data_IF_576401684451
#
_entry.id   IF_576401684451
#
_cell.length_a   1.000
_cell.length_b   1.000
_cell.length_c   1.000
_cell.angle_alpha   90.00
_cell.angle_beta   90.00
_cell.angle_gamma   90.00
#
_symmetry.space_group_name_H-M   'P 1'
#
loop_
_entity.id
_entity.type
_entity.pdbx_description
1 polymer ?
#
# COMPACT_ATOMS: atom_id res chain seq x y z
N UNK A 1 5.96 54.88 45.28
CA UNK A 1 6.19 54.20 44.33
C UNK A 1 6.64 52.72 45.19
N UNK A 2 4.98 52.09 44.67
CA UNK A 2 4.90 50.77 45.63
C UNK A 2 5.27 49.52 44.71
N UNK A 3 6.06 49.03 45.02
CA UNK A 3 6.72 47.87 44.29
C UNK A 3 5.89 46.94 44.74
N UNK A 4 5.02 46.53 43.68
CA UNK A 4 4.25 45.39 44.21
C UNK A 4 5.04 43.98 43.97
N UNK A 5 5.41 43.72 45.74
CA UNK A 5 6.35 42.89 45.60
C UNK A 5 5.60 41.40 45.64
N UNK A 6 4.32 41.39 45.35
CA UNK A 6 3.52 40.25 45.07
C UNK A 6 3.16 38.91 44.03
N UNK A 7 3.65 39.65 43.14
CA UNK A 7 3.94 38.57 42.04
C UNK A 7 5.04 37.85 41.68
N UNK A 8 4.37 36.09 42.10
CA UNK A 8 5.47 35.35 42.53
C UNK A 8 6.16 35.19 40.78
N UNK A 9 7.52 34.98 40.64
CA UNK A 9 8.42 34.69 39.63
C UNK A 9 8.13 33.94 39.12
N UNK A 10 7.49 33.80 37.45
CA UNK A 10 7.26 32.89 36.91
C UNK A 10 8.59 32.37 36.62
N UNK A 11 8.96 30.87 36.79
CA UNK A 11 10.29 30.25 37.02
C UNK A 11 9.85 29.79 35.50
N UNK A 12 10.83 29.88 34.36
CA UNK A 12 10.81 29.52 33.30
C UNK A 12 10.42 27.27 33.10
N UNK A 13 9.29 27.04 32.48
CA UNK A 13 9.09 25.50 32.49
C UNK A 13 10.48 24.86 31.92
N UNK A 14 10.50 23.80 32.98
CA UNK A 14 11.48 22.75 32.83
C UNK A 14 11.56 22.05 32.16
N UNK A 15 12.72 21.15 31.45
CA UNK A 15 12.69 20.66 29.77
C UNK A 15 11.68 19.15 30.09
N UNK A 16 11.94 18.83 30.89
CA UNK A 16 10.54 17.40 31.53
C UNK A 16 9.33 18.04 31.15
N UNK A 17 8.64 19.32 31.87
CA UNK A 17 7.53 20.13 31.65
C UNK A 17 6.87 20.08 30.40
N UNK A 18 8.07 21.31 29.47
CA UNK A 18 8.01 21.39 28.29
C UNK A 18 7.79 19.93 27.51
N UNK A 19 8.34 18.55 27.56
CA UNK A 19 8.02 17.43 26.99
C UNK A 19 7.02 17.04 27.22
N UNK A 20 6.53 16.92 28.50
CA UNK A 20 5.07 16.50 28.80
C UNK A 20 4.23 17.68 27.83
N UNK A 21 4.36 18.60 28.64
CA UNK A 21 2.93 18.79 27.72
C UNK A 21 3.00 18.96 25.88
N UNK A 22 4.09 19.21 25.84
CA UNK A 22 4.26 18.58 24.07
C UNK A 22 3.85 17.17 23.84
N UNK A 23 4.03 16.05 24.64
CA UNK A 23 3.52 15.03 24.49
C UNK A 23 1.61 14.59 24.76
N UNK A 24 1.53 15.35 25.73
CA UNK A 24 0.29 15.68 25.78
C UNK A 24 -1.07 16.41 24.77
N UNK A 25 0.12 17.72 24.09
CA UNK A 25 -1.05 18.23 23.23
C UNK A 25 -0.58 17.29 21.82
N UNK A 26 0.09 16.54 21.95
CA UNK A 26 0.37 15.65 20.63
C UNK A 26 -0.55 14.54 20.79
N UNK A 27 -0.43 13.86 21.95
CA UNK A 27 -2.13 13.06 22.09
C UNK A 27 -3.36 13.29 21.73
N UNK A 28 -3.35 14.64 22.59
CA UNK A 28 -5.01 15.54 22.72
C UNK A 28 -5.47 15.41 21.30
N UNK A 29 -4.31 15.83 20.38
CA UNK A 29 -4.75 16.69 18.83
C UNK A 29 -5.41 15.28 18.10
N UNK A 30 -4.90 13.89 18.50
CA UNK A 30 -5.62 13.04 18.40
C UNK A 30 -5.41 12.22 16.21
N UNK A 31 -5.75 11.35 16.23
CA UNK A 31 -5.64 10.85 14.57
C UNK A 31 -7.14 11.15 14.08
N UNK A 32 -7.28 12.18 13.46
CA UNK A 32 -8.31 13.09 13.03
C UNK A 32 -7.51 13.79 11.09
N UNK A 33 -8.90 13.06 10.16
CA UNK A 33 -8.98 13.56 9.13
C UNK A 33 -8.53 14.84 8.76
N UNK A 34 -7.07 15.21 7.91
CA UNK A 34 -6.50 16.81 7.46
C UNK A 34 -7.70 16.94 5.91
N UNK A 35 -7.37 18.57 6.68
CA UNK A 35 -8.07 18.74 4.81
C UNK A 35 -6.93 18.68 3.63
N UNK A 36 -7.66 17.94 2.60
CA UNK A 36 -7.14 17.89 1.37
C UNK A 36 -7.70 18.97 0.58
N UNK A 37 -6.47 19.55 -0.14
CA UNK A 37 -6.92 20.55 -1.11
C UNK A 37 -7.25 19.84 -2.75
N UNK A 38 -7.97 20.81 -3.75
CA UNK A 38 -8.16 19.88 -5.16
C UNK A 38 -7.30 19.70 -5.46
N UNK A 39 -6.36 20.11 -5.80
CA UNK A 39 -5.06 20.21 -6.88
C UNK A 39 -4.13 18.83 -6.12
N UNK A 40 -4.49 18.76 -4.77
CA UNK A 40 -3.53 17.39 -4.40
C UNK A 40 -4.24 16.53 -4.69
N UNK A 41 -5.76 16.28 -3.96
CA UNK A 41 -6.01 15.18 -4.60
C UNK A 41 -6.16 14.98 -5.55
N UNK A 42 -6.46 15.53 -7.13
CA UNK A 42 -6.08 15.56 -8.20
C UNK A 42 -5.22 14.88 -8.58
N UNK A 43 -3.87 15.36 -8.27
CA UNK A 43 -2.65 14.35 -8.50
C UNK A 43 -2.62 13.14 -7.81
N UNK A 44 -2.98 12.71 -6.38
CA UNK A 44 -3.13 11.86 -5.69
C UNK A 44 -3.73 10.74 -6.64
N UNK A 45 -4.81 11.10 -7.44
CA UNK A 45 -5.56 10.13 -7.98
C UNK A 45 -4.77 9.86 -9.40
N UNK A 46 -4.48 10.99 -10.10
CA UNK A 46 -3.94 10.92 -11.56
C UNK A 46 -3.18 9.89 -11.54
N UNK A 47 -2.21 10.03 -9.96
CA UNK A 47 -0.73 8.59 -9.41
C UNK A 47 -1.42 7.29 -9.47
N UNK A 48 -2.15 7.18 -8.42
CA UNK A 48 -2.77 6.12 -8.23
C UNK A 48 -3.85 5.28 -9.60
N UNK A 49 -4.14 6.24 -10.57
CA UNK A 49 -4.94 5.53 -11.67
C UNK A 49 -4.04 5.46 -12.29
N UNK A 50 -2.77 6.06 -13.07
CA UNK A 50 -1.58 5.71 -13.57
C UNK A 50 -1.34 4.11 -13.20
N UNK A 51 -1.02 4.27 -11.47
CA UNK A 51 -0.44 2.54 -10.87
C UNK A 51 -1.57 1.70 -11.35
N UNK A 52 -2.84 1.82 -11.57
CA UNK A 52 -4.10 0.90 -12.10
C UNK A 52 -3.82 0.41 -13.53
N UNK A 53 -3.72 1.60 -14.20
CA UNK A 53 -3.71 1.06 -15.65
C UNK A 53 -1.97 0.36 -15.83
N UNK A 54 -0.91 0.57 -15.07
CA UNK A 54 -0.12 0.18 -15.35
C UNK A 54 0.03 -1.24 -15.06
N UNK A 55 -0.76 -1.77 -13.99
CA UNK A 55 -0.94 -2.82 -13.33
C UNK A 55 -1.97 -3.78 -14.22
N UNK A 56 -2.95 -3.04 -14.52
CA UNK A 56 -3.57 -3.79 -15.29
C UNK A 56 -3.04 -4.19 -17.37
N UNK A 57 -2.10 -3.56 -17.10
CA UNK A 57 -1.33 -4.03 -18.52
C UNK A 57 0.16 -4.47 -18.31
N UNK A 58 0.29 -5.26 -16.85
CA UNK A 58 0.84 -6.62 -16.61
C UNK A 58 0.32 -7.93 -17.20
N UNK A 59 1.06 -8.83 -18.32
CA UNK A 59 0.58 -9.45 -19.25
C UNK A 59 0.60 -10.97 -18.64
N UNK A 60 1.67 -11.03 -17.73
CA UNK A 60 1.89 -12.24 -16.81
C UNK A 60 0.29 -12.84 -16.03
N UNK A 61 -0.62 -11.93 -16.15
CA UNK A 61 -1.77 -12.69 -15.34
C UNK A 61 -2.93 -13.57 -16.37
N UNK A 62 -2.76 -13.59 -17.33
CA UNK A 62 -3.12 -14.73 -18.29
C UNK A 62 -2.39 -16.08 -19.11
N UNK A 63 -1.62 -16.03 -19.22
CA UNK A 63 -0.83 -17.47 -19.15
C UNK A 63 -1.31 -18.66 -19.59
N UNK A 64 -2.22 -18.79 -18.34
CA UNK A 64 -2.44 -19.89 -18.03
C UNK A 64 -4.07 -20.07 -18.25
N UNK A 65 -4.96 -20.81 -19.14
CA UNK A 65 -5.75 -20.56 -18.82
C UNK A 65 -6.78 -21.22 -17.49
N UNK A 66 -6.14 -22.21 -17.18
CA UNK A 66 -6.93 -23.05 -15.97
C UNK A 66 -6.67 -22.16 -15.20
N UNK A 67 -7.70 -22.86 -13.98
CA UNK A 67 -7.68 -21.95 -12.03
C UNK A 67 -7.46 -22.96 -11.82
N UNK A 68 -5.68 -23.84 -11.81
CA UNK A 68 -5.57 -25.37 -10.93
C UNK A 68 -5.89 -24.67 -9.51
N UNK A 69 -5.71 -23.98 -8.76
CA UNK A 69 -6.08 -23.60 -7.65
C UNK A 69 -7.26 -22.64 -7.52
N UNK A 70 -8.55 -22.65 -7.09
CA UNK A 70 -9.20 -21.53 -7.27
C UNK A 70 -9.27 -20.99 -6.12
N UNK A 71 -9.08 -19.69 -5.46
CA UNK A 71 -9.38 -18.95 -4.03
C UNK A 71 -10.19 -17.93 -4.68
N UNK A 72 -11.03 -17.10 -3.24
CA UNK A 72 -12.07 -16.86 -2.98
C UNK A 72 -12.91 -16.77 -4.21
N UNK A 73 -13.11 -15.60 -4.68
CA UNK A 73 -14.89 -15.92 -5.66
C UNK A 73 -14.50 -17.10 -6.46
N UNK A 74 -13.25 -17.37 -7.22
CA UNK A 74 -12.79 -18.04 -8.16
C UNK A 74 -13.03 -19.91 -7.53
N UNK A 75 -13.72 -19.77 -6.56
CA UNK A 75 -13.81 -21.26 -5.49
C UNK A 75 -15.87 -21.38 -6.07
N UNK A 76 -16.31 -20.36 -6.66
CA UNK A 76 -17.93 -20.35 -6.85
C UNK A 76 -17.95 -19.61 -8.30
N UNK A 77 -17.50 -19.02 -9.12
CA UNK A 77 -17.68 -18.60 -10.52
C UNK A 77 -16.17 -18.91 -10.78
N UNK A 78 -16.39 -19.58 -12.69
CA UNK A 78 -15.39 -19.91 -13.31
C UNK A 78 -15.02 -18.14 -13.47
N UNK A 79 -13.84 -18.07 -13.73
CA UNK A 79 -13.03 -17.05 -14.01
C UNK A 79 -12.31 -17.12 -15.34
N UNK A 80 -12.18 -17.98 -15.97
CA UNK A 80 -11.37 -17.88 -17.10
C UNK A 80 -12.49 -17.40 -18.55
N UNK A 81 -13.31 -16.85 -18.20
CA UNK A 81 -13.91 -15.51 -19.55
C UNK A 81 -13.17 -14.46 -19.41
N UNK A 82 -12.27 -13.95 -18.08
CA UNK A 82 -11.08 -13.49 -18.29
C UNK A 82 -9.66 -13.40 -18.84
N UNK A 83 -9.66 -14.72 -19.58
CA UNK A 83 -8.45 -15.13 -20.16
C UNK A 83 -8.39 -13.86 -21.18
N UNK A 84 -6.50 -13.94 -21.54
CA UNK A 84 -6.56 -13.33 -22.52
C UNK A 84 -5.52 -13.78 -24.04
N UNK A 85 -6.70 -13.74 -25.19
CA UNK A 85 -6.20 -14.23 -26.15
C UNK A 85 -7.02 -14.97 -26.65
N UNK A 86 -7.10 -15.30 -28.04
CA UNK A 86 -7.84 -16.60 -28.95
C UNK A 86 -7.05 -17.97 -28.86
N UNK A 87 -7.62 -18.71 -28.18
CA UNK A 87 -6.69 -20.16 -27.92
C UNK A 87 -6.18 -20.31 -29.05
N UNK A 88 -4.93 -20.83 -28.67
CA UNK A 88 -3.82 -21.45 -30.44
C UNK A 88 -5.15 -22.55 -30.70
N UNK A 89 -4.75 -22.81 -32.18
CA UNK A 89 -5.57 -23.34 -32.89
C UNK A 89 -5.16 -25.19 -32.57
N UNK A 90 -6.39 -25.68 -31.50
CA UNK A 90 -5.38 -27.67 -31.79
C UNK A 90 -4.88 -27.19 -29.58
N UNK A 91 -5.23 -26.58 -28.82
CA UNK A 91 -5.43 -26.03 -27.18
C UNK A 91 -7.08 -26.89 -27.17
N UNK A 92 -7.10 -28.25 -26.48
CA UNK A 92 -8.18 -29.01 -26.42
C UNK A 92 -8.33 -28.42 -24.98
N UNK A 93 -9.66 -27.66 -24.89
CA UNK A 93 -9.55 -27.32 -23.10
C UNK A 93 -10.17 -28.10 -22.22
N UNK A 94 -8.96 -29.04 -21.10
CA UNK A 94 -9.23 -30.27 -21.07
C UNK A 94 -10.16 -30.43 -20.34
N UNK A 95 -11.43 -31.07 -20.33
CA UNK A 95 -12.53 -31.29 -20.60
C UNK A 95 -13.20 -31.54 -18.96
N UNK A 96 -12.05 -31.83 -17.95
CA UNK A 96 -12.31 -31.90 -16.41
C UNK A 96 -12.79 -31.27 -15.89
N UNK A 97 -13.54 -29.76 -16.09
CA UNK A 97 -14.16 -29.08 -15.15
C UNK A 97 -15.50 -28.61 -15.72
N UNK A 98 -15.74 -28.87 -17.15
CA UNK A 98 -17.00 -27.74 -17.76
C UNK A 98 -18.41 -28.56 -17.65
N UNK A 99 -18.67 -28.00 -16.71
CA UNK A 99 -20.03 -27.53 -16.21
C UNK A 99 -20.90 -27.63 -17.80
N UNK A 100 -22.34 -27.83 -17.45
CA UNK A 100 -23.37 -27.67 -18.80
C UNK A 100 -23.23 -26.21 -19.68
N UNK A 101 -22.66 -25.51 -19.18
CA UNK A 101 -22.69 -24.24 -19.46
C UNK A 101 -21.79 -23.24 -20.16
N UNK A 102 -20.26 -24.11 -20.30
CA UNK A 102 -19.06 -23.37 -20.66
C UNK A 102 -18.74 -23.61 -22.39
N UNK A 103 -19.98 -23.59 -22.93
CA UNK A 103 -19.61 -24.38 -24.30
C UNK A 103 -19.30 -23.05 -25.39
N UNK A 104 -19.09 -21.98 -25.07
CA UNK A 104 -18.46 -20.78 -26.16
C UNK A 104 -16.81 -20.47 -25.59
N UNK A 105 -16.37 -20.67 -26.76
CA UNK A 105 -14.75 -20.53 -26.95
C UNK A 105 -14.56 -19.32 -27.18
N UNK A 106 -15.28 -18.29 -26.61
CA UNK A 106 -14.63 -16.81 -27.11
C UNK A 106 -13.13 -16.43 -26.74
N UNK A 107 -12.24 -15.78 -27.16
CA UNK A 107 -11.42 -15.26 -26.78
C UNK A 107 -11.81 -14.30 -25.81
N UNK A 108 -10.99 -14.60 -24.70
CA UNK A 108 -11.57 -14.16 -23.03
C UNK A 108 -11.61 -12.52 -23.38
N UNK A 109 -12.39 -11.96 -22.48
CA UNK A 109 -13.46 -10.74 -22.60
C UNK A 109 -12.19 -9.66 -21.82
N UNK A 110 -10.76 -10.04 -21.41
CA UNK A 110 -9.77 -9.06 -20.58
C UNK A 110 -9.78 -7.65 -21.07
N UNK A 111 -9.44 -7.80 -22.76
CA UNK A 111 -9.26 -6.26 -23.56
C UNK A 111 -10.21 -5.53 -23.70
N UNK A 112 -11.76 -6.00 -23.65
CA UNK A 112 -13.13 -5.27 -23.07
C UNK A 112 -12.95 -4.57 -21.63
N UNK A 113 -12.37 -5.56 -20.35
CA UNK A 113 -12.63 -5.26 -19.24
C UNK A 113 -11.33 -4.26 -19.21
N UNK A 114 -9.83 -4.20 -19.94
CA UNK A 114 -9.06 -3.12 -19.64
C UNK A 114 -9.65 -1.76 -20.27
N UNK A 115 -10.24 -1.95 -21.41
CA UNK A 115 -10.75 -0.65 -21.89
C UNK A 115 -11.78 -0.05 -21.26
N UNK A 116 -12.68 -1.13 -20.20
CA UNK A 116 -13.67 -0.49 -19.59
C UNK A 116 -13.47 0.39 -17.92
N UNK A 117 -12.15 -0.33 -17.86
CA UNK A 117 -11.14 -0.06 -16.86
C UNK A 117 -10.30 0.93 -17.00
N UNK A 118 -9.91 1.53 -17.70
CA UNK A 118 -9.32 2.87 -18.24
C UNK A 118 -10.05 4.00 -18.72
N UNK A 119 -11.86 3.49 -19.05
CA UNK A 119 -12.42 4.83 -19.22
C UNK A 119 -12.98 5.19 -17.50
N UNK A 120 -13.54 3.74 -16.57
CA UNK A 120 -13.72 4.33 -15.03
C UNK A 120 -12.17 4.68 -14.40
N UNK A 121 -11.17 4.82 -14.64
CA UNK A 121 -10.15 5.53 -14.17
C UNK A 121 -9.74 6.80 -14.68
N UNK A 122 -10.44 7.09 -15.99
CA UNK A 122 -10.25 8.72 -15.92
C UNK A 122 -11.56 9.57 -15.81
N UNK A 123 -12.25 9.03 -15.36
CA UNK A 123 -13.71 9.37 -14.84
C UNK A 123 -13.09 9.61 -13.33
N UNK A 124 -12.66 8.22 -12.87
CA UNK A 124 -11.99 8.19 -11.00
C UNK A 124 -11.31 9.90 -10.64
N UNK A 125 -9.88 9.71 -12.21
CA UNK A 125 -9.22 10.87 -11.84
C UNK A 125 -10.00 11.93 -11.89
N UNK A 126 -10.61 12.47 -12.62
CA UNK A 126 -11.72 13.40 -12.92
C UNK A 126 -12.59 13.46 -11.48
N UNK A 127 -13.35 13.04 -10.70
CA UNK A 127 -14.04 13.18 -9.68
C UNK A 127 -15.24 12.91 -10.03
N UNK A 128 -15.78 12.42 -11.40
CA UNK A 128 -17.14 12.70 -11.01
C UNK A 128 -17.70 10.95 -10.97
N UNK A 129 -19.05 10.96 -10.26
CA UNK A 129 -19.53 9.73 -9.66
C UNK A 129 -18.73 8.56 -8.83
N UNK A 130 -17.68 9.60 -7.91
CA UNK A 130 -17.24 8.50 -7.52
C UNK A 130 -17.42 7.35 -6.61
N UNK A 131 -18.76 7.84 -6.25
CA UNK A 131 -19.47 6.51 -5.67
C UNK A 131 -20.03 5.33 -6.32
N UNK A 132 -20.28 5.41 -7.78
CA UNK A 132 -20.52 4.65 -8.41
C UNK A 132 -19.15 3.78 -9.27
N UNK A 133 -18.42 4.99 -9.75
CA UNK A 133 -16.39 4.52 -10.23
C UNK A 133 -16.17 3.71 -9.16
N UNK A 134 -15.57 3.85 -8.10
CA UNK A 134 -14.90 2.98 -7.54
C UNK A 134 -15.26 1.69 -7.07
N UNK A 135 -16.73 1.43 -6.47
CA UNK A 135 -17.10 0.04 -6.08
C UNK A 135 -16.91 -0.50 -7.66
N UNK A 136 -17.28 -0.15 -9.02
CA UNK A 136 -17.36 -1.37 -10.51
C UNK A 136 -15.39 -1.07 -10.25
N UNK A 137 -14.95 -0.44 -10.20
CA UNK A 137 -13.43 -0.22 -10.31
C UNK A 137 -12.51 -1.28 -9.28
N UNK A 138 -13.71 -1.18 -7.90
CA UNK A 138 -12.76 -2.42 -6.86
C UNK A 138 -13.05 -3.90 -7.63
N UNK A 139 -14.43 -3.75 -7.85
CA UNK A 139 -15.06 -5.53 -7.88
C UNK A 139 -13.99 -5.75 -9.52
N UNK A 140 -14.10 -5.20 -10.30
CA UNK A 140 -12.93 -5.19 -11.75
C UNK A 140 -11.73 -6.16 -11.06
N UNK A 141 -10.91 -4.89 -10.60
CA UNK A 141 -9.55 -5.24 -9.90
C UNK A 141 -9.84 -6.31 -9.17
N UNK A 142 -10.52 -6.98 -8.33
CA UNK A 142 -11.08 -8.16 -7.35
C UNK A 142 -11.20 -9.25 -8.46
N UNK A 143 -11.80 -9.38 -9.61
CA UNK A 143 -12.12 -9.85 -10.35
C UNK A 143 -11.07 -10.70 -11.19
N UNK A 144 -10.45 -9.73 -11.68
CA UNK A 144 -8.97 -10.09 -12.39
C UNK A 144 -8.32 -10.66 -11.49
N UNK A 145 -7.48 -9.86 -10.25
CA UNK A 145 -6.69 -10.75 -9.73
C UNK A 145 -7.13 -11.96 -8.80
N UNK A 146 -8.17 -11.94 -8.73
CA UNK A 146 -9.12 -13.47 -8.14
C UNK A 146 -8.03 -14.60 -8.91
N UNK A 147 -8.76 -14.40 -10.22
CA UNK A 147 -8.58 -14.88 -11.60
C UNK A 147 -6.48 -15.20 -11.22
N UNK A 148 -5.93 -14.39 -11.99
CA UNK A 148 -4.23 -14.42 -11.25
C UNK A 148 -4.32 -15.41 -10.29
N UNK A 149 -4.37 -14.81 -8.71
CA UNK A 149 -4.20 -16.02 -7.78
C UNK A 149 -4.11 -17.23 -8.07
N UNK A 150 -5.72 -17.38 -8.55
CA UNK A 150 -5.81 -18.67 -8.79
C UNK A 150 -5.13 -19.77 -9.68
N UNK A 151 -4.48 -19.13 -10.42
CA UNK A 151 -3.74 -19.58 -11.48
C UNK A 151 -2.22 -20.27 -11.18
N UNK A 152 -2.05 -19.85 -9.55
CA UNK A 152 -0.75 -20.48 -8.64
C UNK A 152 0.09 -19.47 -8.29
N UNK A 153 -0.17 -18.17 -9.05
CA UNK A 153 0.74 -16.92 -8.84
C UNK A 153 0.61 -16.42 -7.81
N UNK A 154 0.79 -16.40 -6.60
CA UNK A 154 0.02 -15.37 -5.49
C UNK A 154 0.61 -14.17 -5.35
N UNK A 155 0.08 -13.15 -5.59
CA UNK A 155 0.99 -11.45 -5.29
C UNK A 155 -0.17 -10.61 -4.36
N UNK A 156 0.89 -10.64 -3.53
CA UNK A 156 0.26 -9.74 -2.46
C UNK A 156 -0.13 -8.22 -2.82
N UNK A 157 0.85 -7.80 -3.44
CA UNK A 157 0.83 -6.21 -4.15
C UNK A 157 -0.66 -5.39 -4.61
N UNK A 158 -1.03 -6.89 -5.00
CA UNK A 158 -2.69 -6.69 -5.95
C UNK A 158 -4.13 -6.44 -5.00
N UNK A 159 -3.98 -7.41 -4.11
CA UNK A 159 -4.79 -7.48 -2.89
C UNK A 159 -4.84 -6.13 -2.36
N UNK A 160 -3.47 -5.60 -1.84
CA UNK A 160 -3.71 -4.41 -0.90
C UNK A 160 -4.65 -3.01 -1.84
N UNK A 161 -4.34 -3.54 -3.26
CA UNK A 161 -4.61 -1.97 -4.15
C UNK A 161 -6.59 -2.85 -4.26
N UNK A 162 -7.21 -3.78 -4.33
CA UNK A 162 -8.18 -4.29 -4.03
C UNK A 162 -9.23 -3.86 -3.41
N UNK A 163 -8.08 -3.75 -1.70
CA UNK A 163 -8.48 -3.70 -0.28
C UNK A 163 -8.94 -1.97 -0.48
N UNK A 164 -7.81 -1.17 -0.92
CA UNK A 164 -7.70 0.20 -1.10
C UNK A 164 -8.70 0.58 -1.40
N UNK A 165 -8.80 -0.18 -3.21
CA UNK A 165 -10.30 0.95 -4.06
C UNK A 165 -11.62 0.36 -2.97
N UNK A 166 -11.58 -1.07 -2.36
CA UNK A 166 -13.19 -1.61 -1.58
C UNK A 166 -13.15 -0.31 -0.97
N UNK A 167 -11.94 0.26 0.20
CA UNK A 167 -12.30 0.69 1.51
C UNK A 167 -12.63 2.35 0.64
N UNK A 168 -11.98 2.82 0.32
CA UNK A 168 -12.35 4.22 -0.93
C UNK A 168 -13.88 4.17 -1.26
N UNK A 169 -14.15 2.83 -1.90
CA UNK A 169 -15.55 2.90 -2.29
C UNK A 169 -16.90 2.71 -1.09
N UNK A 170 -16.50 2.27 -0.02
CA UNK A 170 -17.15 1.80 1.15
C UNK A 170 -17.19 3.53 2.25
N UNK A 171 -15.95 4.43 1.99
CA UNK A 171 -16.12 5.84 2.69
C UNK A 171 -16.96 6.55 1.92
N UNK A 172 -16.86 6.24 0.27
CA UNK A 172 -17.55 7.20 -0.52
C UNK A 172 -19.19 6.79 -0.50
N UNK A 173 -19.77 5.62 -0.23
CA UNK A 173 -20.85 5.23 -0.05
C UNK A 173 -21.28 6.56 1.51
N UNK A 174 -20.20 5.40 2.54
CA UNK A 174 -20.91 5.61 4.01
C UNK A 174 -20.83 7.27 4.08
N UNK A 175 -20.05 8.05 4.18
CA UNK A 175 -19.74 9.96 4.04
C UNK A 175 -20.22 10.52 2.65
N UNK A 176 -21.73 9.92 2.25
CA UNK A 176 -22.23 10.53 0.92
C UNK A 176 -22.79 12.35 1.49
N UNK A 177 -23.16 12.30 2.37
CA UNK A 177 -23.56 13.92 2.72
C UNK A 177 -22.22 14.97 3.01
N UNK A 178 -21.07 14.52 2.99
CA UNK A 178 -19.76 14.95 3.29
C UNK A 178 -19.84 15.91 2.10
N UNK A 179 -19.44 17.54 2.44
CA UNK A 179 -18.99 18.77 1.47
C UNK A 179 -17.56 17.91 0.78
N UNK A 180 -17.53 18.73 -0.25
CA UNK A 180 -16.29 17.80 -1.56
C UNK A 180 -14.97 17.75 -0.32
N UNK A 181 -14.61 18.78 -0.11
CA UNK A 181 -13.04 18.58 1.17
C UNK A 181 -13.59 17.91 2.37
N UNK A 182 -14.41 17.39 3.19
CA UNK A 182 -14.34 16.43 4.17
C UNK A 182 -14.40 15.10 3.08
N UNK A 183 -15.32 14.82 2.12
CA UNK A 183 -14.89 13.61 1.56
C UNK A 183 -13.69 13.35 0.95
N UNK A 184 -12.64 14.68 0.72
CA UNK A 184 -11.20 14.35 -0.10
C UNK A 184 -10.55 13.81 1.50
N UNK A 185 -10.70 14.07 2.63
CA UNK A 185 -10.25 14.18 3.84
C UNK A 185 -10.15 12.35 4.43
N UNK A 186 -11.32 12.49 4.16
CA UNK A 186 -12.02 11.16 4.79
C UNK A 186 -11.35 10.21 3.76
N UNK A 187 -11.32 10.54 2.39
CA UNK A 187 -11.15 8.83 1.59
C UNK A 187 -9.15 8.75 1.68
N UNK A 188 -8.49 10.01 1.85
CA UNK A 188 -6.89 10.34 2.28
C UNK A 188 -6.39 9.57 3.74
N UNK A 189 -7.85 9.83 4.46
CA UNK A 189 -7.21 9.31 5.76
C UNK A 189 -7.36 7.82 5.83
N UNK A 190 -8.63 7.20 5.25
CA UNK A 190 -8.93 5.69 5.79
C UNK A 190 -8.23 5.12 4.36
N UNK A 191 -7.32 5.73 2.96
CA UNK A 191 -6.15 4.84 2.16
C UNK A 191 -4.85 5.26 3.17
N UNK A 192 -4.80 5.53 3.71
CA UNK A 192 -3.45 5.61 4.95
C UNK A 192 -3.56 4.84 5.55
N UNK A 193 -4.79 4.60 6.06
CA UNK A 193 -5.31 3.36 7.44
C UNK A 193 -4.96 2.39 7.15
N UNK A 194 -5.54 1.96 5.90
CA UNK A 194 -5.62 0.03 5.16
C UNK A 194 -4.09 -0.11 5.13
N UNK A 195 -3.05 0.83 4.29
CA UNK A 195 -1.43 0.62 3.95
C UNK A 195 -0.84 -0.09 5.67
N UNK A 196 -1.19 1.26 6.56
CA UNK A 196 -0.68 1.42 7.83
C UNK A 196 -1.85 -0.42 8.35
N UNK A 197 -2.52 -0.30 8.16
CA UNK A 197 -3.06 -1.79 8.98
C UNK A 197 -2.63 -3.00 8.07
N UNK A 198 -2.06 -3.04 6.97
CA UNK A 198 -1.37 -3.98 6.59
C UNK A 198 -0.07 -4.34 7.25
N UNK A 199 0.63 -3.33 7.73
CA UNK A 199 1.79 -3.37 8.39
C UNK A 199 1.64 -3.86 10.04
N UNK A 200 0.57 -3.02 10.78
CA UNK A 200 0.59 -3.96 11.85
C UNK A 200 -0.20 -5.29 12.05
N UNK A 201 -1.20 -5.78 10.60
CA UNK A 201 -1.39 -7.05 10.50
C UNK A 201 0.01 -8.05 10.18
N UNK A 202 0.94 -7.58 9.25
CA UNK A 202 2.17 -8.02 9.54
C UNK A 202 2.93 -8.39 10.66
N UNK A 203 3.40 -7.65 11.70
CA UNK A 203 3.59 -7.64 13.25
C UNK A 203 3.19 -8.47 14.31
N UNK A 204 1.53 -8.55 14.26
CA UNK A 204 0.69 -9.38 14.58
C UNK A 204 0.84 -10.92 13.99
N UNK A 205 0.78 -11.01 12.75
CA UNK A 205 1.34 -12.69 12.83
C UNK A 205 2.45 -12.96 12.54
N UNK A 206 3.68 -12.13 12.65
CA UNK A 206 4.76 -12.50 12.80
C UNK A 206 4.85 -12.74 14.25
N UNK A 207 4.33 -12.43 15.25
CA UNK A 207 4.27 -12.63 16.71
C UNK A 207 3.34 -13.99 17.09
N UNK A 208 2.57 -14.03 16.26
CA UNK A 208 1.44 -15.20 16.00
C UNK A 208 2.59 -16.54 15.72
N UNK A 209 3.08 -16.54 14.63
CA UNK A 209 3.95 -17.65 14.29
C UNK A 209 4.91 -18.05 14.58
N UNK A 210 5.55 -16.49 15.02
CA UNK A 210 6.60 -17.09 16.08
C UNK A 210 6.53 -17.79 17.78
N UNK A 211 4.80 -17.34 18.11
CA UNK A 211 5.11 -17.69 19.35
C UNK A 211 5.53 -16.80 20.36
N UNK A 212 5.78 -15.38 19.81
CA UNK A 212 6.57 -13.96 20.45
C UNK A 212 7.59 -14.29 20.38
N UNK A 213 8.19 -14.98 19.76
CA UNK A 213 9.53 -15.23 20.06
C UNK A 213 10.06 -14.41 18.83
N UNK A 214 9.47 -13.59 17.79
CA UNK A 214 10.32 -12.89 16.81
C UNK A 214 11.45 -12.24 16.97
N UNK A 215 11.97 -11.54 17.78
CA UNK A 215 12.85 -10.76 17.87
C UNK A 215 14.14 -11.63 18.56
N UNK A 216 13.81 -13.13 18.98
CA UNK A 216 14.86 -13.57 19.44
C UNK A 216 15.35 -14.59 17.93
N UNK A 217 13.96 -15.04 17.16
CA UNK A 217 14.26 -16.04 16.22
C UNK A 217 14.61 -15.44 15.01
N UNK A 218 14.71 -13.79 14.76
CA UNK A 218 14.89 -12.73 13.21
C UNK A 218 16.51 -13.15 12.98
N UNK A 219 17.64 -13.58 14.02
CA UNK A 219 18.47 -14.27 13.46
C UNK A 219 18.92 -14.95 12.73
N UNK A 220 18.10 -16.12 12.11
CA UNK A 220 17.42 -16.80 11.35
C UNK A 220 17.25 -16.52 9.89
N UNK A 221 17.04 -15.26 9.86
CA UNK A 221 16.07 -14.87 8.57
C UNK A 221 17.24 -15.09 7.81
N UNK A 222 18.54 -14.87 8.21
CA UNK A 222 19.77 -15.37 7.11
C UNK A 222 19.80 -16.52 5.81
N UNK A 223 18.78 -17.57 6.74
CA UNK A 223 18.78 -18.89 5.55
C UNK A 223 17.60 -18.12 4.94
N UNK A 224 16.17 -17.82 5.23
CA UNK A 224 15.56 -17.20 4.16
C UNK A 224 16.39 -16.25 3.07
N UNK A 225 17.01 -15.52 3.11
CA UNK A 225 17.59 -14.86 2.21
C UNK A 225 18.56 -16.13 0.87
N UNK A 226 18.91 -16.89 1.78
CA UNK A 226 19.81 -17.92 1.25
C UNK A 226 18.77 -18.77 -0.22
N UNK A 227 17.34 -18.85 0.67
CA UNK A 227 16.32 -19.53 0.18
C UNK A 227 15.47 -19.01 -1.26
N UNK A 228 15.45 -17.51 -1.17
CA UNK A 228 15.06 -16.42 -2.28
C UNK A 228 16.26 -16.26 -3.16
N UNK A 229 17.45 -16.70 -3.01
CA UNK A 229 18.52 -16.58 -4.27
C UNK A 229 18.50 -18.09 -4.54
N UNK A 230 18.67 -18.93 -4.04
CA UNK A 230 18.35 -20.65 -4.48
C UNK A 230 16.87 -20.44 -5.40
N UNK A 231 15.87 -19.84 -5.20
CA UNK A 231 14.44 -19.97 -5.59
C UNK A 231 14.84 -19.23 -7.47
N UNK A 232 15.85 -18.08 -7.29
CA UNK A 232 15.65 -17.34 -8.42
C UNK A 232 16.86 -18.12 -9.11
N UNK A 233 18.11 -19.15 -8.74
CA UNK A 233 18.51 -19.74 -9.81
C UNK A 233 18.03 -21.21 -10.02
N UNK A 234 17.01 -21.50 -9.37
CA UNK A 234 15.63 -22.99 -9.89
C UNK A 234 15.04 -22.28 -11.04
N UNK A 235 14.51 -21.05 -10.91
CA UNK A 235 13.47 -20.57 -11.99
C UNK A 235 14.54 -19.95 -12.85
N UNK A 236 15.57 -19.80 -13.15
CA UNK A 236 16.44 -18.99 -14.53
C UNK A 236 17.57 -19.78 -15.03
N UNK A 237 18.06 -20.62 -13.75
CA UNK A 237 19.33 -21.84 -14.12
C UNK A 237 20.14 -20.67 -14.17
N UNK A 238 20.38 -19.27 -13.56
CA UNK A 238 21.51 -18.07 -13.24
C UNK A 238 22.52 -18.34 -12.56
N UNK A 239 23.68 -19.05 -12.87
CA UNK A 239 24.85 -19.03 -11.87
C UNK A 239 25.31 -18.61 -11.04
N UNK A 240 24.91 -17.11 -11.09
CA UNK A 240 25.25 -15.60 -9.68
C UNK A 240 24.34 -16.49 -8.73
N UNK A 241 23.28 -17.02 -8.45
CA UNK A 241 22.57 -17.25 -7.25
C UNK A 241 22.83 -18.57 -7.10
N UNK A 242 23.74 -19.29 -7.34
CA UNK A 242 24.62 -20.89 -7.66
C UNK A 242 25.27 -20.71 -5.80
N UNK A 243 25.56 -19.47 -5.74
CA UNK A 243 26.31 -19.74 -4.43
C UNK A 243 25.28 -18.90 -3.06
N UNK A 244 25.75 -18.89 -1.95
CA UNK A 244 25.14 -18.08 -1.11
C UNK A 244 25.97 -17.19 -0.89
N UNK A 245 24.69 -16.02 -0.85
CA UNK A 245 24.70 -15.10 -1.16
C UNK A 245 25.64 -14.16 0.63
N UNK A 246 26.96 -13.57 -0.10
CA UNK A 246 28.04 -12.98 1.08
C UNK A 246 27.21 -11.91 2.22
N UNK A 247 25.82 -11.30 2.00
CA UNK A 247 24.91 -10.79 2.53
C UNK A 247 24.67 -11.69 3.59
N UNK A 248 24.18 -12.79 3.66
CA UNK A 248 23.66 -14.27 4.35
C UNK A 248 24.28 -14.67 5.05
N UNK A 249 25.99 -14.90 4.28
CA UNK A 249 27.01 -15.69 5.10
C UNK A 249 27.46 -14.65 6.05
N UNK A 250 27.36 -13.28 5.71
CA UNK A 250 27.68 -12.10 6.82
C UNK A 250 26.71 -12.05 8.40
N UNK A 251 25.44 -12.01 7.64
CA UNK A 251 24.36 -12.13 8.89
C UNK A 251 24.37 -13.67 9.57
N UNK A 252 24.61 -14.77 9.36
CA UNK A 252 24.81 -16.03 9.58
C UNK A 252 26.33 -15.93 10.80
N UNK A 253 27.23 -15.45 10.41
CA UNK A 253 28.50 -15.51 11.21
C UNK A 253 28.07 -14.25 12.58
N UNK A 254 27.30 -13.22 12.51
CA UNK A 254 26.68 -12.32 13.13
C UNK A 254 25.31 -12.28 13.74
N UNK A 255 24.78 -12.87 14.27
CA UNK A 255 23.76 -13.09 14.64
C UNK A 255 22.75 -11.83 15.11
N UNK A 256 23.72 -11.23 16.14
CA UNK A 256 23.20 -9.71 17.16
C UNK A 256 23.08 -8.84 15.91
N UNK A 257 23.44 -8.63 14.65
CA UNK A 257 23.76 -7.52 13.76
C UNK A 257 22.37 -7.75 13.01
N UNK A 258 22.18 -9.10 12.34
CA UNK A 258 21.23 -10.10 11.95
C UNK A 258 19.84 -9.54 12.48
N UNK A 259 19.78 -9.81 14.15
CA UNK A 259 18.41 -9.42 14.90
C UNK A 259 18.59 -7.81 14.75
N UNK A 260 19.59 -7.27 15.15
CA UNK A 260 19.45 -5.56 15.49
C UNK A 260 18.76 -4.94 13.90
N UNK A 261 19.06 -5.75 12.32
CA UNK A 261 18.49 -4.97 11.12
C UNK A 261 17.30 -5.52 10.98
N UNK A 262 16.49 -6.87 11.10
CA UNK A 262 15.27 -7.13 10.88
C UNK A 262 14.35 -6.51 12.12
N UNK A 263 14.87 -6.31 13.17
CA UNK A 263 13.81 -6.14 14.48
C UNK A 263 13.92 -4.37 14.16
N UNK A 264 14.61 -3.46 13.75
CA UNK A 264 14.39 -2.33 13.35
C UNK A 264 13.03 -2.18 12.20
N UNK A 265 13.27 -3.21 11.51
CA UNK A 265 11.91 -3.62 10.61
C UNK A 265 10.92 -4.04 11.27
N UNK A 266 10.76 -4.76 12.41
CA UNK A 266 9.38 -4.98 12.73
C UNK A 266 9.14 -3.83 13.95
N UNK A 267 9.58 -2.83 14.43
CA UNK A 267 9.48 -1.77 15.28
C UNK A 267 8.96 -0.87 13.98
N UNK A 268 9.38 -0.29 13.07
CA UNK A 268 8.80 0.55 11.76
C UNK A 268 7.12 0.01 11.94
N UNK A 269 7.11 -1.17 11.48
CA UNK A 269 5.91 -1.87 11.05
C UNK A 269 5.23 -1.47 12.49
N UNK A 270 5.30 -1.80 13.62
CA UNK A 270 4.50 -1.78 14.82
C UNK A 270 4.18 -0.52 15.20
N UNK A 271 4.82 0.46 15.07
CA UNK A 271 4.76 1.38 15.06
C UNK A 271 4.32 2.75 14.04
N UNK A 272 3.65 1.57 12.88
CA UNK A 272 3.12 2.14 11.29
C UNK A 272 1.80 2.92 12.03
N UNK A 273 0.85 2.85 12.92
CA UNK A 273 -0.26 3.48 13.14
C UNK A 273 -0.10 5.47 13.56
N UNK A 274 1.26 5.60 13.97
CA UNK A 274 1.76 6.54 14.17
C UNK A 274 1.32 7.59 13.02
N UNK A 275 1.45 6.76 11.38
CA UNK A 275 1.74 7.58 10.33
C UNK A 275 0.18 8.66 9.75
N UNK A 276 -1.16 7.65 10.95
CA UNK A 276 -2.35 8.09 10.74
C UNK A 276 -2.43 9.60 11.79
N UNK A 277 -1.61 10.39 12.63
CA UNK A 277 -1.64 11.24 13.28
C UNK A 277 -1.42 12.28 12.36
N UNK A 278 -1.06 12.94 11.88
CA UNK A 278 -0.66 14.04 10.76
C UNK A 278 -0.02 14.18 9.95
N UNK A 279 0.34 14.53 8.47
CA UNK A 279 0.89 14.58 7.32
C UNK A 279 2.40 14.48 7.87
N UNK A 280 2.84 14.71 8.47
CA UNK A 280 4.38 15.11 8.82
C UNK A 280 4.61 13.67 9.68
N UNK A 281 3.71 12.99 10.50
CA UNK A 281 4.05 11.61 10.81
C UNK A 281 3.59 10.34 9.92
N UNK A 282 2.70 10.76 8.73
CA UNK A 282 2.94 10.10 7.56
C UNK A 282 3.64 10.35 6.68
N UNK A 283 4.20 11.50 6.71
CA UNK A 283 5.41 11.25 5.27
C UNK A 283 6.55 10.69 6.16
N UNK A 284 7.04 11.03 7.05
CA UNK A 284 8.10 10.29 8.20
C UNK A 284 7.53 8.35 8.04
N UNK A 285 6.90 7.89 8.25
CA UNK A 285 6.57 6.43 8.60
C UNK A 285 6.29 5.95 6.87
N UNK A 286 5.99 6.58 5.60
CA UNK A 286 5.88 6.15 4.80
C UNK A 286 7.49 6.13 3.78
N UNK A 287 8.28 7.09 4.29
CA UNK A 287 9.82 7.06 3.92
C UNK A 287 10.59 5.41 4.58
N UNK A 288 10.21 5.77 6.06
CA UNK A 288 10.81 4.02 7.06
C UNK A 288 10.06 3.41 5.73
N UNK A 289 9.18 2.92 5.75
CA UNK A 289 8.47 2.24 4.98
C UNK A 289 9.17 1.79 3.86
N UNK A 290 8.94 2.75 3.35
CA UNK A 290 10.02 2.51 1.77
C UNK A 290 11.59 1.92 1.92
N UNK A 291 11.87 2.45 2.54
CA UNK A 291 13.38 2.60 3.05
C UNK A 291 13.65 0.92 3.77
N UNK A 292 12.79 0.45 4.29
CA UNK A 292 12.31 -0.97 5.02
C UNK A 292 12.22 -1.84 3.39
N UNK A 293 11.27 -1.50 2.86
CA UNK A 293 11.02 -2.33 1.35
C UNK A 293 12.31 -2.53 0.37
N UNK A 294 12.80 -1.48 0.37
CA UNK A 294 14.28 -1.29 -0.59
C UNK A 294 15.63 -1.98 0.13
N UNK A 295 15.28 -1.91 1.54
CA UNK A 295 16.38 -2.96 2.30
C UNK A 295 16.43 -4.53 1.90
N UNK A 296 14.80 -4.64 1.81
CA UNK A 296 14.46 -5.87 1.79
C UNK A 296 14.58 -6.62 0.32
N UNK A 297 14.26 -5.83 -0.91
CA UNK A 297 14.94 -5.88 -2.47
C UNK A 297 15.84 -6.16 -2.46
N UNK A 298 16.85 -5.22 -1.24
CA UNK A 298 18.27 -5.44 -1.72
C UNK A 298 18.84 -6.72 -1.08
N UNK A 299 18.40 -7.45 -0.14
CA UNK A 299 19.01 -8.59 0.84
C UNK A 299 18.09 -9.49 0.34
N UNK A 300 17.31 -9.59 0.19
CA UNK A 300 16.61 -10.83 0.12
C UNK A 300 15.94 -10.63 -1.11
N UNK A 301 15.98 -9.83 -2.52
CA UNK A 301 15.80 -9.68 -3.89
C UNK A 301 14.27 -10.08 -4.00
N UNK A 302 13.47 -9.81 -3.15
CA UNK A 302 11.75 -9.58 -2.56
C UNK A 302 11.66 -8.32 -3.05
N UNK A 303 10.69 -7.80 -3.97
CA UNK A 303 10.63 -6.20 -4.22
C UNK A 303 9.16 -6.05 -4.08
N UNK A 304 8.48 -5.06 -3.70
CA UNK A 304 7.12 -4.62 -3.45
C UNK A 304 6.59 -3.53 -4.12
N UNK A 305 6.89 -3.37 -5.25
CA UNK A 305 6.84 -2.09 -6.25
C UNK A 305 5.60 -1.22 -5.50
N UNK A 306 4.50 -2.02 -5.61
CA UNK A 306 3.05 -1.56 -5.62
C UNK A 306 3.02 -1.06 -4.24
N UNK A 307 3.25 -1.50 -3.26
CA UNK A 307 3.21 -1.48 -2.05
C UNK A 307 4.00 0.12 -1.18
N UNK A 308 5.15 -0.22 -2.32
CA UNK A 308 5.95 1.56 -2.16
C UNK A 308 5.38 2.42 -3.20
N UNK A 309 4.50 2.50 -4.25
CA UNK A 309 3.96 3.46 -4.89
C UNK A 309 3.00 4.22 -4.11
N UNK A 310 2.48 3.09 -3.62
CA UNK A 310 0.95 3.43 -2.65
C UNK A 310 1.34 4.13 -1.21
N UNK A 311 2.58 3.44 -0.64
CA UNK A 311 3.16 4.91 0.00
C UNK A 311 3.77 6.03 0.06
N UNK A 312 4.40 6.11 -1.35
CA UNK A 312 4.59 7.48 -2.25
C UNK A 312 3.31 8.14 -2.32
N UNK A 313 2.03 7.23 -2.44
CA UNK A 313 0.75 8.46 -2.76
C UNK A 313 0.15 9.12 -2.06
N UNK A 314 0.41 7.92 -1.06
CA UNK A 314 -1.24 7.89 0.56
C UNK A 314 -0.03 8.56 1.34
N UNK A 315 0.90 7.85 1.80
CA UNK A 315 1.81 8.64 2.91
C UNK A 315 2.42 9.50 3.55
N UNK A 316 3.59 8.85 2.23
CA UNK A 316 4.49 10.36 1.75
C UNK A 316 3.63 11.64 0.95
N UNK A 317 2.97 11.16 0.54
CA UNK A 317 2.17 12.00 0.20
C UNK A 317 2.81 13.33 -1.07
N UNK A 318 2.99 12.61 -1.75
CA UNK A 318 4.42 13.09 -3.04
C UNK A 318 3.58 15.15 -3.21
N UNK A 319 2.34 14.82 -3.88
CA UNK A 319 1.80 16.13 -4.05
C UNK A 319 1.75 17.41 -2.94
N UNK A 320 1.61 17.13 -1.36
CA UNK A 320 1.99 17.65 -0.46
C UNK A 320 3.16 18.32 -0.38
N UNK A 321 3.94 17.85 -0.56
CA UNK A 321 5.78 17.91 -0.45
C UNK A 321 5.92 18.99 -1.79
N UNK A 322 4.96 18.60 -3.02
CA UNK A 322 5.57 19.82 -3.86
C UNK A 322 5.07 21.10 -3.77
N UNK A 323 3.38 21.10 -3.28
CA UNK A 323 2.73 22.30 -2.81
C UNK A 323 3.49 22.82 -1.94
N UNK A 324 4.47 22.61 -0.67
CA UNK A 324 5.16 23.07 0.36
C UNK A 324 6.36 23.77 -0.50
N UNK A 325 7.21 23.26 -1.09
CA UNK A 325 7.61 23.17 -1.82
C UNK A 325 7.37 24.77 -2.73
N UNK A 326 6.82 24.86 -3.37
CA UNK A 326 6.19 25.56 -4.32
C UNK A 326 5.58 26.53 -3.52
N UNK A 327 5.00 26.85 -2.53
CA UNK A 327 4.80 27.88 -1.31
C UNK A 327 5.59 28.48 -1.31
N UNK A 328 7.15 27.64 -0.38
CA UNK A 328 8.37 28.18 0.01
C UNK A 328 8.99 29.06 -1.30
N UNK A 329 8.83 28.33 -2.70
CA UNK A 329 9.38 29.13 -3.26
C UNK A 329 8.89 30.76 -4.02
N UNK A 330 7.67 30.85 -3.80
CA UNK A 330 6.79 32.00 -3.62
C UNK A 330 6.95 33.11 -2.66
N UNK A 331 7.86 33.15 -1.79
CA UNK A 331 8.13 33.64 -0.73
C UNK A 331 6.83 34.53 0.33
N UNK A 332 7.32 34.91 1.36
CA UNK A 332 6.36 35.42 2.48
C UNK A 332 5.11 36.34 1.87
N UNK A 333 5.39 36.98 0.29
CA UNK A 333 4.65 38.10 0.07
C UNK A 333 3.20 38.27 0.14
N UNK A 334 2.26 37.25 0.31
CA UNK A 334 0.96 36.58 0.11
C UNK A 334 0.62 36.22 1.17
N UNK A 335 0.75 36.06 2.42
CA UNK A 335 -0.28 35.53 4.01
C UNK A 335 -0.63 36.61 4.60
N UNK A 336 -1.44 37.26 3.91
CA UNK A 336 -2.73 38.34 4.41
C UNK A 336 -4.02 38.47 3.45
N UNK A 337 -4.25 37.00 3.07
CA UNK A 337 -5.60 37.15 2.85
C UNK A 337 -6.36 35.71 3.95
N UNK A 338 -6.46 36.18 5.22
CA UNK A 338 -7.75 35.66 5.98
C UNK A 338 -8.02 34.30 4.92
N UNK A 339 -8.02 33.19 5.17
CA UNK A 339 -9.39 32.09 4.57
C UNK A 339 -9.62 32.54 5.91
N UNK A 340 -11.20 33.19 5.28
CA UNK A 340 -12.89 32.70 6.04
C UNK A 340 -12.71 31.83 6.81
N UNK A 341 -14.06 31.86 7.62
CA UNK A 341 -14.01 31.11 9.16
C UNK A 341 -14.09 29.47 8.18
#
# INVERSE_FOLDING_TARGET
MDIDVTKPSTQAPTRLQRWKAGFVSWAKAGFLPEPISRWEWFIMRLLFGAMLVWIFTDWHPFRHVAQDKPKGIANFVDLTWLHHGVMEPGEELGAKGAGPLTWIPRAGLFEEFFVIACVLIAVYILGYGIRFVLPVLAIMHMLVWTYHDSQGYTYHGHQMISIMLFGQAAVAWWKRKLPDAGMRAQLWYYSRGIILAGYITSVVTKIINSKGMWLWNSQYLSVEIIKTHRLSYYKDLEVEFAGDPASATLLLHHPYLAMLLFDVGFFIELFAWVGLRDRKWSCFMGISIIILHLSIAWLMRLSFTNHQILCLIFLVNVPWLIALAMSRARGPRLSLQKTLP
#
